data_IF_469727211964
#
_entry.id   IF_469727211964
#
_cell.length_a   1.000
_cell.length_b   1.000
_cell.length_c   1.000
_cell.angle_alpha   90.00
_cell.angle_beta   90.00
_cell.angle_gamma   90.00
#
_symmetry.space_group_name_H-M   'P 1'
#
loop_
_entity.id
_entity.type
_entity.pdbx_description
1 polymer ?
#
# COMPACT_ATOMS: atom_id res chain seq x y z
N UNK A 1 0.59 26.21 -23.99
CA UNK A 1 1.30 25.23 -24.18
C UNK A 1 2.90 25.37 -25.07
N UNK A 2 4.10 25.42 -23.44
CA UNK A 2 5.13 25.58 -23.71
C UNK A 2 5.50 23.76 -23.78
N UNK A 3 6.45 23.96 -24.94
CA UNK A 3 7.38 23.07 -25.72
C UNK A 3 8.54 22.04 -24.95
N UNK A 4 8.50 22.57 -23.91
CA UNK A 4 9.35 21.49 -22.26
C UNK A 4 8.79 20.84 -21.64
N UNK A 5 7.99 19.46 -21.86
CA UNK A 5 7.36 18.36 -21.57
C UNK A 5 9.06 17.53 -21.67
N UNK A 6 9.86 17.51 -20.78
CA UNK A 6 11.05 16.64 -21.13
C UNK A 6 10.52 15.90 -20.17
N UNK A 7 10.26 14.79 -20.43
CA UNK A 7 9.80 13.46 -19.59
C UNK A 7 10.78 13.68 -17.87
N UNK A 8 9.80 14.32 -17.38
CA UNK A 8 9.84 14.69 -15.88
C UNK A 8 10.19 13.30 -15.54
N UNK A 9 11.43 13.41 -14.61
CA UNK A 9 12.07 12.35 -14.09
C UNK A 9 11.28 11.81 -12.85
N UNK A 10 10.82 10.44 -12.65
CA UNK A 10 9.75 10.49 -11.61
C UNK A 10 10.45 9.39 -10.25
N UNK A 11 10.23 9.46 -9.44
CA UNK A 11 10.86 9.16 -8.06
C UNK A 11 10.06 7.71 -7.65
N UNK A 12 10.94 7.51 -6.26
CA UNK A 12 10.17 6.78 -5.32
C UNK A 12 9.89 7.67 -3.48
N UNK A 13 8.25 6.93 -3.63
CA UNK A 13 7.65 7.89 -2.71
C UNK A 13 7.94 6.53 -1.39
N UNK A 14 7.90 6.46 -0.12
CA UNK A 14 7.13 5.87 0.99
C UNK A 14 6.38 6.68 1.82
N UNK A 15 5.18 6.40 2.18
CA UNK A 15 4.38 6.56 3.09
C UNK A 15 4.42 6.00 4.60
N UNK A 16 4.74 6.29 5.64
CA UNK A 16 4.86 5.24 6.37
C UNK A 16 4.58 6.22 7.81
N UNK A 17 4.89 5.08 8.86
CA UNK A 17 4.37 5.48 10.50
C UNK A 17 3.00 4.87 10.79
N UNK A 18 3.30 5.49 12.35
CA UNK A 18 1.92 4.66 12.91
C UNK A 18 0.50 5.60 12.59
N UNK A 19 0.48 6.30 12.14
CA UNK A 19 -0.74 7.55 12.13
C UNK A 19 -1.27 7.31 11.22
N UNK A 20 -2.45 7.62 11.09
CA UNK A 20 -3.93 7.88 10.20
C UNK A 20 -3.42 8.32 8.58
N UNK A 21 -3.82 7.94 7.96
CA UNK A 21 -3.89 9.14 6.88
C UNK A 21 -2.85 8.54 5.19
N UNK A 22 -2.02 7.34 5.37
CA UNK A 22 -1.38 6.37 4.96
C UNK A 22 -1.73 6.63 3.06
N UNK A 23 -2.76 5.82 3.28
CA UNK A 23 -4.04 5.56 2.18
C UNK A 23 -4.29 6.30 1.42
N UNK A 24 -4.75 7.18 2.59
CA UNK A 24 -5.86 8.79 2.30
C UNK A 24 -4.99 9.89 1.42
N UNK A 25 -3.55 9.95 1.77
CA UNK A 25 -2.44 10.61 1.40
C UNK A 25 -2.40 10.05 -0.09
N UNK A 26 -2.28 8.92 -0.66
CA UNK A 26 -2.25 8.09 -1.62
C UNK A 26 -3.13 8.41 -2.51
N UNK A 27 -4.04 8.23 -1.96
CA UNK A 27 -5.88 7.96 -2.74
C UNK A 27 -5.81 9.69 -3.51
N UNK A 28 -5.48 10.78 -2.43
CA UNK A 28 -5.26 12.25 -3.11
C UNK A 28 -4.19 12.26 -4.03
N UNK A 29 -3.14 11.45 -3.76
CA UNK A 29 -2.33 11.31 -4.86
C UNK A 29 -2.40 11.15 -6.03
N UNK A 30 -3.64 9.96 -6.40
CA UNK A 30 -3.85 9.51 -7.47
C UNK A 30 -4.80 10.43 -7.87
N UNK A 31 -5.89 10.79 -7.38
CA UNK A 31 -6.81 11.74 -7.80
C UNK A 31 -6.36 13.54 -8.82
N UNK A 32 -4.96 13.31 -7.79
CA UNK A 32 -4.27 14.42 -8.46
C UNK A 32 -3.29 14.65 -9.80
N UNK A 33 -2.85 12.99 -9.92
CA UNK A 33 -2.28 12.59 -11.34
C UNK A 33 -3.05 12.88 -12.03
N UNK A 34 -4.53 11.98 -11.68
CA UNK A 34 -5.13 11.68 -12.75
C UNK A 34 -6.23 13.20 -12.95
N UNK A 35 -6.05 13.93 -12.51
CA UNK A 35 -6.39 15.14 -12.43
C UNK A 35 -5.64 15.89 -13.69
N UNK A 36 -4.25 15.73 -13.24
CA UNK A 36 -3.59 16.03 -14.43
C UNK A 36 -3.44 15.39 -16.35
N UNK A 37 -4.31 14.78 -15.97
CA UNK A 37 -4.53 13.36 -17.57
C UNK A 37 -3.40 12.26 -17.28
N UNK A 38 -2.67 11.91 -15.74
CA UNK A 38 -1.86 10.93 -15.99
C UNK A 38 -2.84 9.94 -15.55
N UNK A 39 -1.69 8.52 -15.95
CA UNK A 39 -2.70 6.87 -15.39
C UNK A 39 -1.88 6.51 -14.37
N UNK A 40 -2.85 5.97 -13.51
CA UNK A 40 -2.85 5.44 -12.14
C UNK A 40 -2.97 3.89 -11.99
N UNK A 41 -1.81 3.18 -12.03
CA UNK A 41 -2.71 2.04 -11.11
C UNK A 41 -2.38 2.02 -9.31
N UNK A 42 -3.79 1.88 -8.82
CA UNK A 42 -3.33 1.56 -7.40
C UNK A 42 -3.73 0.01 -6.95
N UNK A 43 -2.55 -0.65 -6.29
CA UNK A 43 -2.65 -1.75 -6.29
C UNK A 43 -2.33 -1.76 -4.60
N UNK A 44 -3.80 -2.22 -4.09
CA UNK A 44 -4.06 -2.80 -2.67
C UNK A 44 -3.54 -3.94 -2.11
N UNK A 45 -2.54 -4.05 -1.31
CA UNK A 45 -2.23 -5.39 -0.46
C UNK A 45 -2.90 -5.48 0.56
N UNK A 46 -2.87 -6.85 0.97
CA UNK A 46 -3.87 -7.09 2.13
C UNK A 46 -4.68 -6.67 2.35
N UNK A 47 -5.41 -6.24 1.39
CA UNK A 47 -7.28 -5.74 1.19
C UNK A 47 -8.00 -6.36 0.37
N UNK A 48 -9.20 -6.94 1.00
CA UNK A 48 -10.51 -7.77 0.02
C UNK A 48 -10.92 -6.18 -0.42
N UNK A 49 -12.07 -6.51 -1.16
CA UNK A 49 -13.28 -5.44 -1.90
C UNK A 49 -14.43 -5.05 -0.62
N UNK A 50 -14.21 -4.28 0.44
CA UNK A 50 -14.68 -4.07 1.63
C UNK A 50 -14.66 -2.43 1.83
N UNK A 51 -13.66 -1.79 1.16
CA UNK A 51 -13.15 -0.26 2.06
C UNK A 51 -14.36 0.61 1.08
N UNK A 52 -14.79 1.93 1.73
CA UNK A 52 -15.67 3.03 0.93
C UNK A 52 -14.74 3.17 -0.48
N UNK A 53 -13.21 3.34 -0.07
CA UNK A 53 -12.90 3.92 -1.55
C UNK A 53 -13.14 2.85 -2.97
N UNK A 54 -13.22 1.32 -2.67
CA UNK A 54 -13.51 0.40 -3.58
C UNK A 54 -14.51 0.50 -4.45
N UNK A 55 -15.36 1.53 -3.75
CA UNK A 55 -16.81 1.90 -5.12
C UNK A 55 -16.32 3.46 -5.98
N UNK A 56 -15.56 3.82 -5.55
CA UNK A 56 -15.32 5.16 -6.16
C UNK A 56 -14.05 5.39 -7.07
N UNK A 57 -12.97 4.83 -6.23
CA UNK A 57 -11.76 4.92 -7.30
C UNK A 57 -11.94 4.22 -8.38
N UNK A 58 -12.66 3.00 -8.89
CA UNK A 58 -12.65 1.74 -10.36
C UNK A 58 -13.73 3.12 -11.32
N UNK A 59 -14.81 4.35 -10.43
CA UNK A 59 -15.00 4.78 -11.56
C UNK A 59 -14.74 6.33 -11.78
N UNK A 60 -13.50 6.77 -11.80
CA UNK A 60 -12.46 7.61 -11.90
C UNK A 60 -11.92 7.29 -13.42
N UNK A 61 -11.89 7.93 -14.08
CA UNK A 61 -10.72 7.60 -15.39
C UNK A 61 -9.78 7.91 -15.50
N UNK A 62 -8.67 6.96 -15.99
CA UNK A 62 -7.31 7.17 -15.65
C UNK A 62 -6.83 6.65 -14.20
N UNK A 63 -7.60 5.80 -13.51
CA UNK A 63 -7.61 4.86 -12.27
C UNK A 63 -7.49 3.38 -12.47
N UNK A 64 -6.77 2.83 -12.16
CA UNK A 64 -6.96 1.39 -11.99
C UNK A 64 -6.79 1.10 -10.67
N UNK A 65 -7.87 0.28 -10.15
CA UNK A 65 -7.64 -0.26 -8.66
C UNK A 65 -7.85 -1.56 -8.81
N UNK A 66 -6.66 -2.65 -8.16
CA UNK A 66 -6.76 -3.86 -7.92
C UNK A 66 -6.42 -4.33 -7.01
N UNK A 67 -6.77 -5.29 -5.75
CA UNK A 67 -6.76 -5.54 -4.18
C UNK A 67 -6.16 -7.33 -4.74
N UNK A 68 -5.31 -7.35 -3.39
CA UNK A 68 -4.71 -8.94 -3.10
C UNK A 68 -4.66 -8.82 -1.95
N UNK A 69 -5.49 -9.33 -1.33
CA UNK A 69 -5.99 -10.16 0.31
C UNK A 69 -7.43 -11.12 0.28
N UNK A 70 -7.57 -11.62 1.67
CA UNK A 70 -8.59 -11.88 1.89
C UNK A 70 -9.83 -11.24 2.85
N UNK A 71 -10.93 -11.33 3.01
CA UNK A 71 -11.82 -10.50 3.86
C UNK A 71 -11.46 -10.98 4.98
N UNK A 72 -10.22 -11.02 5.59
CA UNK A 72 -9.67 -10.72 7.07
C UNK A 72 -8.40 -10.76 7.10
N UNK A 73 -8.04 -10.29 8.48
CA UNK A 73 -6.84 -9.63 9.04
C UNK A 73 -5.68 -10.79 8.85
N UNK A 74 -4.29 -10.47 9.05
CA UNK A 74 -3.50 -11.87 9.07
C UNK A 74 -2.60 -10.61 10.19
N UNK A 75 -2.13 -11.78 11.64
CA UNK A 75 -1.33 -10.73 12.59
C UNK A 75 -0.11 -12.16 13.13
N UNK A 76 1.15 -11.64 13.10
CA UNK A 76 1.85 -12.16 13.39
C UNK A 76 1.55 -12.39 15.44
N UNK A 77 1.71 -14.00 15.52
CA UNK A 77 1.56 -14.18 17.12
C UNK A 77 2.67 -12.99 17.97
N UNK A 78 1.95 -12.78 18.84
CA UNK A 78 2.59 -11.88 19.84
C UNK A 78 2.93 -10.01 19.33
N UNK A 79 2.15 -9.71 18.48
CA UNK A 79 2.70 -8.15 18.12
C UNK A 79 1.12 -7.60 18.35
N UNK A 80 -0.11 -8.53 18.89
CA UNK A 80 -0.97 -7.27 19.89
C UNK A 80 -1.80 -7.95 21.04
N UNK A 81 -2.44 -7.51 21.50
CA UNK A 81 -2.60 -8.15 23.35
C UNK A 81 -4.07 -8.78 22.89
N UNK A 82 -4.30 -9.60 23.94
CA UNK A 82 -5.45 -10.61 24.06
C UNK A 82 -6.84 -9.78 23.66
N UNK A 83 -6.55 -8.82 24.21
CA UNK A 83 -8.21 -7.58 24.50
C UNK A 83 -7.94 -7.03 23.37
N UNK A 84 -6.65 -6.69 22.41
CA UNK A 84 -7.27 -6.09 21.08
C UNK A 84 -7.50 -7.11 20.17
N UNK A 85 -7.24 -8.08 19.97
CA UNK A 85 -7.73 -9.26 19.30
C UNK A 85 -9.16 -9.80 19.48
N UNK A 86 -9.51 -9.69 20.40
CA UNK A 86 -10.56 -9.90 20.81
C UNK A 86 -11.79 -8.93 19.96
N UNK A 87 -11.29 -7.81 20.33
CA UNK A 87 -11.97 -6.90 19.64
C UNK A 87 -12.49 -6.73 18.08
N UNK A 88 -11.69 -7.74 17.26
CA UNK A 88 -11.50 -7.88 15.69
C UNK A 88 -12.40 -9.37 15.56
N UNK A 89 -12.26 -10.21 16.73
CA UNK A 89 -13.46 -11.26 16.99
C UNK A 89 -12.55 -12.35 15.29
N UNK A 90 -13.76 -13.29 14.80
CA UNK A 90 -13.62 -14.00 13.85
C UNK A 90 -12.84 -13.40 12.51
N UNK A 91 -12.56 -11.98 12.48
CA UNK A 91 -12.18 -11.33 11.33
C UNK A 91 -10.53 -11.56 11.19
N UNK A 92 -9.67 -12.39 12.07
CA UNK A 92 -8.02 -12.03 12.46
C UNK A 92 -7.91 -13.89 12.24
N UNK A 93 -6.80 -13.90 11.71
CA UNK A 93 -6.11 -14.88 11.25
C UNK A 93 -4.86 -14.67 12.38
N UNK A 94 -4.37 -15.33 13.32
CA UNK A 94 -3.44 -15.20 14.42
C UNK A 94 -2.55 -16.37 13.51
N UNK A 95 -1.10 -15.89 13.07
CA UNK A 95 -0.04 -17.72 12.57
C UNK A 95 1.43 -17.09 13.69
N UNK A 96 2.38 -17.72 13.72
CA UNK A 96 3.87 -18.17 14.19
C UNK A 96 4.39 -17.34 13.92
N UNK A 97 5.26 -16.07 14.09
CA UNK A 97 6.29 -15.15 13.61
C UNK A 97 6.88 -15.61 13.27
N UNK A 98 7.10 -14.65 11.84
CA UNK A 98 8.08 -15.63 10.68
C UNK A 98 7.59 -16.66 9.85
N UNK A 99 6.17 -17.13 9.99
CA UNK A 99 5.80 -18.35 9.25
C UNK A 99 4.48 -17.88 9.01
N UNK A 100 3.70 -16.77 7.98
CA UNK A 100 2.92 -16.48 7.32
C UNK A 100 2.28 -17.84 6.73
N UNK A 101 0.62 -17.65 6.08
CA UNK A 101 0.04 -18.76 5.81
C UNK A 101 0.66 -18.62 4.09
N UNK A 102 0.95 -19.74 4.39
CA UNK A 102 1.61 -20.31 2.64
C UNK A 102 0.46 -19.98 1.77
N UNK A 103 -0.84 -20.10 1.89
CA UNK A 103 -1.85 -19.92 0.85
C UNK A 103 -1.95 -18.12 0.78
N UNK A 104 -1.79 -17.64 1.82
CA UNK A 104 -1.25 -15.94 2.05
C UNK A 104 -0.40 -15.61 1.45
N UNK A 105 0.54 -15.92 1.07
CA UNK A 105 2.10 -15.90 1.03
C UNK A 105 1.65 -15.72 -1.11
N UNK A 106 1.33 -17.46 -1.20
CA UNK A 106 1.17 -17.47 -2.71
C UNK A 106 0.10 -16.30 -3.11
N UNK A 107 -0.58 -15.70 -2.38
CA UNK A 107 -2.02 -14.85 -3.10
C UNK A 107 -0.64 -13.62 -2.68
N UNK A 108 -0.08 -13.16 -1.95
CA UNK A 108 0.76 -11.94 -2.22
C UNK A 108 1.53 -12.07 -2.96
N UNK A 109 2.60 -13.05 -3.81
CA UNK A 109 3.08 -12.72 -4.62
C UNK A 109 2.75 -12.63 -6.02
N UNK A 110 1.28 -12.86 -6.63
CA UNK A 110 0.85 -12.71 -7.69
C UNK A 110 0.79 -11.01 -7.90
N UNK A 111 0.53 -10.43 -6.38
CA UNK A 111 0.36 -9.48 -6.28
C UNK A 111 1.92 -8.57 -7.06
N UNK A 112 2.68 -9.00 -6.58
CA UNK A 112 4.34 -8.58 -6.52
C UNK A 112 4.15 -8.68 -7.84
N UNK A 113 3.83 -9.79 -8.71
CA UNK A 113 4.33 -10.07 -9.91
C UNK A 113 3.88 -8.99 -10.93
N UNK A 114 2.33 -8.29 -10.61
CA UNK A 114 1.62 -7.54 -10.94
C UNK A 114 1.87 -6.13 -10.62
N UNK A 115 2.86 -5.50 -9.88
CA UNK A 115 3.87 -4.75 -9.57
C UNK A 115 5.31 -4.83 -10.43
N UNK A 116 5.30 -5.73 -10.56
CA UNK A 116 7.09 -5.46 -11.13
C UNK A 116 6.48 -5.29 -12.70
N UNK A 117 5.27 -6.18 -13.47
CA UNK A 117 4.92 -6.20 -14.65
C UNK A 117 4.73 -4.67 -14.77
N UNK A 118 4.22 -3.70 -13.75
CA UNK A 118 2.80 -2.39 -14.01
C UNK A 118 4.34 -1.80 -14.03
N UNK A 119 5.39 -1.50 -13.55
CA UNK A 119 6.24 -0.97 -13.46
C UNK A 119 7.33 -0.46 -14.53
N UNK A 120 7.52 -2.35 -15.32
CA UNK A 120 8.28 -1.85 -16.40
C UNK A 120 7.04 -1.58 -17.58
N UNK A 121 6.25 -2.21 -17.89
CA UNK A 121 5.27 -1.47 -18.40
C UNK A 121 5.46 -0.46 -19.60
N UNK A 122 5.53 0.78 -18.56
CA UNK A 122 5.11 2.13 -18.92
C UNK A 122 3.60 2.46 -19.14
N UNK A 123 2.47 1.32 -18.91
CA UNK A 123 1.60 1.78 -19.21
C UNK A 123 0.88 2.70 -18.24
N UNK A 124 1.67 2.62 -16.95
CA UNK A 124 1.11 3.65 -16.08
C UNK A 124 1.94 4.81 -15.70
N UNK A 125 1.75 5.84 -15.68
CA UNK A 125 2.36 7.44 -15.26
C UNK A 125 2.91 7.05 -13.53
N UNK A 126 1.77 6.09 -12.92
CA UNK A 126 2.02 6.45 -11.44
C UNK A 126 2.00 4.63 -10.96
N UNK A 127 2.67 4.02 -10.27
CA UNK A 127 2.40 2.61 -9.65
C UNK A 127 2.47 3.37 -7.98
N UNK A 128 1.24 2.81 -7.11
CA UNK A 128 1.00 2.97 -5.86
C UNK A 128 0.67 1.77 -5.00
N UNK A 129 1.34 1.09 -4.28
CA UNK A 129 1.26 -0.40 -3.75
C UNK A 129 0.93 -0.10 -2.03
N UNK A 130 -0.06 0.08 -2.25
CA UNK A 130 -1.05 0.61 -0.81
C UNK A 130 -0.82 -0.74 0.43
N UNK A 131 -0.33 -0.75 1.51
CA UNK A 131 -0.14 -1.85 2.62
C UNK A 131 1.12 -2.61 2.36
N UNK A 132 1.73 -2.27 1.37
CA UNK A 132 3.18 -2.87 0.89
C UNK A 132 4.06 -3.12 2.32
N UNK A 133 4.53 -1.94 3.03
CA UNK A 133 5.29 -2.26 3.73
C UNK A 133 4.95 -3.08 4.57
N UNK A 134 3.68 -2.91 5.02
CA UNK A 134 2.60 -3.77 5.90
C UNK A 134 3.32 -5.41 5.77
N UNK A 135 2.85 -5.60 4.02
CA UNK A 135 3.33 -7.05 3.65
C UNK A 135 4.84 -7.53 3.81
N UNK A 136 6.22 -6.26 3.52
CA UNK A 136 7.24 -6.47 3.98
C UNK A 136 7.35 -7.39 5.50
N UNK A 137 7.10 -5.95 6.64
CA UNK A 137 6.98 -6.57 7.69
C UNK A 137 6.04 -7.62 8.38
N UNK A 138 5.43 -8.00 7.52
CA UNK A 138 4.80 -9.44 8.12
C UNK A 138 5.64 -10.54 7.33
N UNK A 139 6.50 -10.66 6.62
CA UNK A 139 7.31 -11.54 5.67
C UNK A 139 6.59 -11.90 4.35
N UNK A 140 5.89 -11.44 4.36
CA UNK A 140 5.02 -11.78 2.72
C UNK A 140 5.55 -11.43 1.84
N UNK A 141 6.22 -10.83 1.50
CA UNK A 141 7.02 -10.17 0.31
C UNK A 141 8.83 -9.95 0.95
N UNK A 142 9.17 -10.09 0.35
CA UNK A 142 11.11 -10.01 0.30
C UNK A 142 11.52 -9.11 0.56
N UNK A 143 12.91 -9.26 0.60
CA UNK A 143 13.36 -7.42 0.15
C UNK A 143 13.95 -7.50 -1.37
N UNK A 144 13.93 -9.24 -2.07
CA UNK A 144 14.87 -9.29 -3.43
C UNK A 144 13.77 -8.49 -4.42
N UNK A 145 12.45 -8.84 -3.88
CA UNK A 145 11.22 -9.03 -4.78
C UNK A 145 10.97 -7.67 -4.70
N UNK A 146 11.67 -6.79 -3.71
CA UNK A 146 11.01 -4.94 -4.08
C UNK A 146 12.47 -4.50 -4.43
N UNK A 147 13.66 -4.77 -4.65
CA UNK A 147 14.87 -4.65 -5.09
C UNK A 147 14.60 -4.61 -6.64
N UNK A 148 14.06 -5.53 -7.03
CA UNK A 148 13.61 -6.13 -8.36
C UNK A 148 12.18 -5.22 -9.14
N UNK A 149 11.27 -4.94 -8.35
CA UNK A 149 10.43 -3.61 -8.41
C UNK A 149 11.32 -2.40 -8.67
N UNK A 150 11.98 -1.98 -8.20
CA UNK A 150 12.83 -0.77 -7.88
C UNK A 150 13.30 -0.72 -9.17
N UNK A 151 14.31 -1.64 -9.47
CA UNK A 151 15.09 -2.04 -10.34
C UNK A 151 14.80 -1.73 -11.63
N UNK A 152 13.42 -2.50 -12.24
CA UNK A 152 12.97 -2.85 -13.32
C UNK A 152 11.81 -1.80 -13.89
N UNK A 153 11.80 -0.64 -12.45
CA UNK A 153 11.06 0.37 -12.92
C UNK A 153 11.35 1.56 -14.06
N UNK A 154 10.48 2.04 -14.97
CA UNK A 154 10.62 3.41 -15.63
C UNK A 154 10.91 4.72 -15.12
N UNK A 155 12.12 5.24 -15.81
CA UNK A 155 11.99 6.11 -14.74
C UNK A 155 11.09 7.00 -15.14
N UNK A 156 10.08 6.72 -15.80
CA UNK A 156 8.84 7.48 -16.18
C UNK A 156 7.79 7.41 -15.22
N UNK A 157 7.82 6.62 -14.53
CA UNK A 157 7.04 6.05 -13.36
C UNK A 157 6.98 6.28 -12.48
N UNK A 158 6.26 6.97 -11.89
CA UNK A 158 6.18 7.30 -10.00
C UNK A 158 6.04 6.06 -9.50
N UNK A 159 6.88 5.83 -8.23
CA UNK A 159 6.18 4.72 -7.72
C UNK A 159 5.96 4.64 -6.05
N UNK A 160 5.05 4.62 -5.30
CA UNK A 160 4.68 5.20 -4.16
C UNK A 160 4.27 3.99 -3.46
N UNK A 161 5.11 3.90 -1.99
CA UNK A 161 4.89 2.53 -0.89
C UNK A 161 4.54 3.15 -0.13
N UNK A 162 2.87 2.40 0.18
CA UNK A 162 2.41 2.90 1.74
C UNK A 162 2.33 1.54 2.73
N UNK A 163 2.50 1.80 4.07
CA UNK A 163 1.54 1.16 4.91
C UNK A 163 2.82 1.42 6.44
N UNK A 164 2.67 0.81 7.34
CA UNK A 164 3.40 0.96 8.93
C UNK A 164 4.99 -0.28 8.44
N UNK A 165 5.98 0.52 9.26
CA UNK A 165 6.81 -0.50 9.41
C UNK A 165 8.03 -0.48 8.40
N UNK A 166 8.17 0.42 7.46
CA UNK A 166 9.05 0.52 6.37
C UNK A 166 10.07 0.31 6.33
N UNK A 167 10.79 -0.41 6.29
CA UNK A 167 12.11 -1.14 6.70
C UNK A 167 13.04 0.48 6.30
N UNK A 168 14.05 0.13 7.35
CA UNK A 168 15.39 1.37 7.11
C UNK A 168 16.07 1.29 5.17
N UNK A 169 16.15 0.22 4.85
CA UNK A 169 16.73 -0.16 3.83
C UNK A 169 15.78 0.65 2.60
N UNK A 170 14.44 0.41 2.30
CA UNK A 170 13.25 0.95 1.99
C UNK A 170 13.41 2.89 2.01
N UNK A 171 13.56 2.73 3.06
CA UNK A 171 13.78 4.30 3.05
C UNK A 171 15.07 4.99 2.38
N UNK A 172 16.08 4.35 2.57
CA UNK A 172 17.50 5.25 2.26
C UNK A 172 17.14 4.69 0.67
N UNK A 173 16.63 3.83 0.12
CA UNK A 173 16.10 3.77 -1.54
C UNK A 173 15.49 5.09 -1.93
N UNK A 174 14.27 5.76 -1.07
CA UNK A 174 13.21 6.09 -1.27
C UNK A 174 14.05 7.58 -1.75
N UNK A 175 13.37 8.11 -2.89
CA UNK A 175 13.88 9.81 -3.37
C UNK A 175 12.73 11.02 -2.17
N UNK A 176 11.54 10.17 -1.28
CA UNK A 176 10.83 10.82 -0.79
C UNK A 176 10.00 10.08 -0.06
N UNK A 177 10.34 10.53 1.17
CA UNK A 177 10.20 9.97 2.30
C UNK A 177 8.87 10.73 3.68
N UNK A 178 7.39 10.02 3.65
CA UNK A 178 6.81 10.95 4.87
C UNK A 178 6.35 10.04 5.66
N UNK A 179 6.96 10.19 6.98
CA UNK A 179 6.10 9.47 8.21
C UNK A 179 5.16 10.30 8.93
N UNK A 180 4.26 9.67 9.18
CA UNK A 180 2.55 10.30 9.15
C UNK A 180 2.91 9.57 11.23
N UNK A 181 2.86 10.28 11.91
CA UNK A 181 3.17 9.89 13.20
C UNK A 181 2.13 10.37 13.71
N UNK A 182 1.40 9.12 15.01
CA UNK A 182 0.21 9.18 15.75
C UNK A 182 0.51 9.87 16.97
N UNK A 183 0.03 11.17 17.00
CA UNK A 183 0.09 12.37 17.92
C UNK A 183 -1.26 11.86 19.00
N UNK A 184 -2.28 11.52 18.47
CA UNK A 184 -3.27 11.42 18.96
C UNK A 184 -4.16 9.94 18.59
N UNK A 185 -4.86 9.21 19.00
CA UNK A 185 -5.74 8.08 18.02
C UNK A 185 -6.98 8.21 19.16
N UNK A 186 -8.46 8.53 18.30
CA UNK A 186 -9.56 8.06 19.49
C UNK A 186 -9.58 6.39 19.65
N UNK A 187 -9.27 5.93 18.54
CA UNK A 187 -9.06 4.24 18.85
C UNK A 187 -9.00 3.63 20.05
N UNK A 188 -7.61 4.40 21.06
CA UNK A 188 -6.86 4.61 22.69
C UNK A 188 -8.50 5.04 23.21
N UNK A 189 -9.27 5.48 23.29
CA UNK A 189 -10.55 5.92 23.36
C UNK A 189 -11.98 4.85 23.45
N UNK A 190 -11.68 3.86 22.40
CA UNK A 190 -12.63 2.89 22.20
C UNK A 190 -13.27 3.45 20.98
N UNK A 191 -13.17 4.04 20.51
CA UNK A 191 -13.92 4.36 18.85
C UNK A 191 -12.95 3.44 17.74
N UNK A 192 -14.03 2.38 17.70
CA UNK A 192 -14.06 2.24 16.50
C UNK A 192 -13.64 2.26 14.90
N UNK A 193 -13.56 1.86 14.31
CA UNK A 193 -13.80 2.27 12.86
C UNK A 193 -14.89 2.59 12.15
N UNK A 194 -15.46 3.46 11.64
CA UNK A 194 -16.38 4.05 11.18
C UNK A 194 -16.80 4.07 9.14
N UNK A 195 -17.42 4.04 8.94
CA UNK A 195 -18.08 3.72 7.40
C UNK A 195 -17.32 4.99 6.50
N UNK A 196 -16.88 5.23 5.63
CA UNK A 196 -16.26 6.17 5.23
C UNK A 196 -15.29 7.37 5.77
N UNK A 197 -14.87 6.77 7.33
CA UNK A 197 -14.06 7.77 7.72
C UNK A 197 -12.59 6.93 7.81
N UNK A 198 -12.54 5.73 8.05
CA UNK A 198 -11.48 4.62 8.47
C UNK A 198 -11.82 3.33 7.50
N UNK A 199 -13.06 3.76 6.98
CA UNK A 199 -13.28 1.91 6.18
C UNK A 199 -14.42 2.02 5.24
#
# INVERSE_FOLDING_TARGET
MSKDDKSLKSYVQVYTGDGKGKTTAAIGLAIRAVGAGKKVLFLQFMKSKIYSEHEVLPTIPGITLETVGKPFFIIPEGTKSKEELARWGDEVVIFPAGKPPADYVALIAKGVERAKTAVASGDYDMVILDEYNMALFFGLVGREDTEEILIDRKETTELVFTGRGAPEWLIDEADLVTEMKEIKHYYKQGVLARKGIES
#
